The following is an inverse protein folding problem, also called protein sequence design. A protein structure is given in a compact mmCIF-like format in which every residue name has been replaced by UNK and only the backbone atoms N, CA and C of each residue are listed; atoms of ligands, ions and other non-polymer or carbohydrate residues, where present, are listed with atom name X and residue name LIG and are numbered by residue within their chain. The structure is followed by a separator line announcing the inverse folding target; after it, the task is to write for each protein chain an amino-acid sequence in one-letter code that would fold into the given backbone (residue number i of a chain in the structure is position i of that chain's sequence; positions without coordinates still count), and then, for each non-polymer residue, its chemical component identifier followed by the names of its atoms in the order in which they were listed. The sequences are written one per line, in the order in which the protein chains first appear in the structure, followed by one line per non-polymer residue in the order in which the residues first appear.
data_IF_918754006236
#
_entry.id   IF_918754006236
#
_cell.length_a   1.000
_cell.length_b   1.000
_cell.length_c   1.000
_cell.angle_alpha   90.00
_cell.angle_beta   90.00
_cell.angle_gamma   90.00
#
_symmetry.space_group_name_H-M   'P 1'
#
loop_
_entity.id
_entity.type
_entity.pdbx_description
1 polymer ?
#
# COMPACT_ATOMS: atom_id res chain seq x y z
N UNK A 1 1.45 -16.73 0.59
CA UNK A 1 0.66 -15.67 0.11
C UNK A 1 1.59 -14.76 0.54
N UNK A 2 1.86 -13.64 -0.04
CA UNK A 2 3.04 -12.49 0.36
C UNK A 2 1.97 -11.77 0.75
N UNK A 3 2.66 -10.92 2.32
CA UNK A 3 1.96 -9.87 2.76
C UNK A 3 3.47 -8.81 2.66
N UNK A 4 3.40 -7.45 1.86
CA UNK A 4 3.93 -6.68 2.43
C UNK A 4 3.91 -5.98 3.68
N UNK A 5 4.67 -5.39 4.75
CA UNK A 5 4.89 -4.99 5.43
C UNK A 5 5.38 -3.37 5.59
N UNK A 6 5.21 -2.29 6.00
CA UNK A 6 4.98 -1.42 5.68
C UNK A 6 5.27 -0.34 6.78
N UNK A 7 5.51 0.12 7.73
CA UNK A 7 5.60 1.31 8.54
C UNK A 7 4.48 2.01 8.07
N UNK A 8 3.33 2.35 8.78
CA UNK A 8 1.87 2.84 8.39
C UNK A 8 2.00 4.61 8.57
N UNK A 9 1.80 4.75 7.65
CA UNK A 9 1.27 6.62 6.79
C UNK A 9 1.02 7.36 8.67
N UNK A 10 1.37 8.16 8.71
CA UNK A 10 0.63 9.21 9.59
C UNK A 10 -0.57 9.83 9.02
N UNK A 11 -1.76 9.23 8.92
CA UNK A 11 -2.84 10.29 8.78
C UNK A 11 -2.99 11.30 9.24
N UNK A 12 -3.44 12.50 8.68
CA UNK A 12 -4.03 13.60 9.13
C UNK A 12 -5.49 13.83 9.49
N UNK A 13 -6.41 12.93 9.10
CA UNK A 13 -7.51 12.74 9.41
C UNK A 13 -8.47 11.52 8.90
N UNK A 14 -9.89 11.72 9.75
CA UNK A 14 -10.66 10.28 8.87
C UNK A 14 -10.77 10.29 7.33
N UNK A 15 -10.88 11.45 6.74
CA UNK A 15 -10.94 11.53 5.61
C UNK A 15 -9.67 11.08 4.69
N UNK A 16 -8.68 11.70 5.12
CA UNK A 16 -7.38 11.02 4.55
C UNK A 16 -7.31 9.75 4.67
N UNK A 17 -7.15 9.54 5.82
CA UNK A 17 -7.32 7.62 6.13
C UNK A 17 -8.04 6.58 5.27
N UNK A 18 -9.62 7.33 4.91
CA UNK A 18 -10.43 6.30 4.08
C UNK A 18 -10.09 6.59 2.61
N UNK A 19 -9.15 7.73 2.01
CA UNK A 19 -8.78 8.28 0.74
C UNK A 19 -7.85 7.33 0.27
N UNK A 20 -6.33 7.08 1.47
CA UNK A 20 -5.71 5.81 1.39
C UNK A 20 -6.04 4.71 1.20
N UNK A 21 -6.89 3.90 1.46
CA UNK A 21 -7.82 2.63 1.94
C UNK A 21 -8.16 2.77 0.45
N UNK A 22 -9.11 3.84 0.11
CA UNK A 22 -9.80 3.98 -1.12
C UNK A 22 -8.67 3.48 -2.23
N UNK A 23 -8.06 4.47 -2.65
CA UNK A 23 -6.66 3.96 -3.42
C UNK A 23 -6.16 2.81 -3.21
N UNK A 24 -5.73 2.31 -2.41
CA UNK A 24 -5.27 1.13 -2.42
C UNK A 24 -6.17 -0.28 -2.52
N UNK A 25 -7.27 0.13 -2.41
CA UNK A 25 -8.16 -0.76 -3.16
C UNK A 25 -8.78 -1.00 -4.71
N UNK A 26 -7.77 0.29 -5.14
CA UNK A 26 -8.40 0.34 -6.75
C UNK A 26 -6.60 -0.56 -7.38
N UNK A 27 -5.95 -0.87 -7.03
CA UNK A 27 -4.50 -1.47 -7.21
C UNK A 27 -5.00 -2.80 -7.21
N UNK A 28 -4.87 -3.46 -8.58
CA UNK A 28 -5.85 -4.95 -8.63
C UNK A 28 -4.99 -5.87 -7.98
N UNK A 29 -3.48 -5.80 -7.93
CA UNK A 29 -2.49 -6.40 -7.29
C UNK A 29 -3.23 -6.96 -5.57
N UNK A 30 -3.51 -5.84 -4.93
CA UNK A 30 -4.02 -5.54 -3.66
C UNK A 30 -5.68 -6.73 -3.58
N UNK A 31 -5.10 -7.55 -2.91
CA UNK A 31 -6.47 -8.96 -2.29
C UNK A 31 -6.92 -7.81 -0.48
N UNK A 32 -5.95 -7.58 0.07
CA UNK A 32 -6.31 -6.75 1.66
C UNK A 32 -5.15 -5.76 1.71
N UNK A 33 -6.35 -5.07 2.44
CA UNK A 33 -5.25 -3.70 2.97
C UNK A 33 -5.56 -3.72 4.58
N UNK A 34 -5.06 -3.91 5.78
CA UNK A 34 -5.23 -3.33 7.15
C UNK A 34 -4.26 -2.95 7.71
N UNK A 35 -4.19 -2.11 8.53
CA UNK A 35 -4.03 -1.44 9.73
C UNK A 35 -3.76 -2.09 10.94
N UNK A 36 -2.39 -2.92 11.03
CA UNK A 36 -2.34 -3.15 12.85
C UNK A 36 -1.22 -2.46 13.49
N UNK A 37 -1.42 -1.95 14.43
CA UNK A 37 -1.01 -0.99 15.40
C UNK A 37 -0.50 0.32 14.60
N UNK A 38 0.81 0.37 14.55
CA UNK A 38 1.90 0.93 13.54
C UNK A 38 1.99 0.67 12.34
N UNK A 39 1.71 -0.90 11.87
CA UNK A 39 2.25 -1.22 10.83
C UNK A 39 0.75 -1.31 9.75
N UNK A 40 1.16 -1.16 8.34
CA UNK A 40 0.17 -1.19 7.39
C UNK A 40 0.70 -2.44 6.63
N UNK A 41 -0.72 -3.77 6.55
CA UNK A 41 -0.45 -4.76 6.21
C UNK A 41 -1.59 -5.16 4.72
N UNK A 42 -0.19 -5.11 3.94
CA UNK A 42 -0.78 -5.43 2.38
C UNK A 42 -0.85 -6.78 1.84
N UNK A 43 -1.96 -7.50 1.69
CA UNK A 43 -1.72 -8.66 0.96
C UNK A 43 -1.72 -8.45 -0.43
N UNK A 44 -1.60 -9.17 -1.08
CA UNK A 44 -1.13 -9.57 -2.70
C UNK A 44 -2.06 -10.73 -3.06
N UNK A 45 -2.06 -10.53 -4.42
CA UNK A 45 -2.69 -11.14 -5.42
C UNK A 45 -1.83 -11.88 -5.66
N UNK A 46 -1.44 -13.49 -5.60
CA UNK A 46 -1.16 -13.97 -6.82
C UNK A 46 -0.50 -14.20 -7.70
N UNK A 47 0.44 -13.46 -8.11
CA UNK A 47 1.22 -13.11 -9.71
C UNK A 47 2.06 -11.94 -9.77
N UNK A 48 2.62 -11.34 -11.14
CA UNK A 48 3.23 -10.63 -11.05
C UNK A 48 2.65 -8.93 -10.98
N UNK A 49 3.15 -7.95 -10.49
CA UNK A 49 2.75 -7.08 -10.18
C UNK A 49 3.02 -6.40 -11.58
N UNK A 50 2.26 -5.95 -12.17
CA UNK A 50 2.49 -5.18 -13.53
C UNK A 50 3.26 -3.64 -13.14
N UNK A 51 3.56 -2.72 -14.28
CA UNK A 51 4.56 -1.69 -13.87
C UNK A 51 3.61 -0.63 -13.49
N UNK A 52 2.40 -0.78 -13.75
CA UNK A 52 1.25 0.64 -13.34
C UNK A 52 1.20 0.09 -11.70
N UNK A 53 0.66 -0.75 -11.74
CA UNK A 53 0.47 -1.26 -10.32
C UNK A 53 1.64 -0.53 -9.40
N UNK A 54 2.88 -0.90 -10.02
CA UNK A 54 4.48 -0.77 -8.92
C UNK A 54 4.06 0.40 -8.81
N UNK A 55 4.00 1.95 -10.24
CA UNK A 55 3.95 3.04 -9.79
C UNK A 55 2.83 3.64 -8.62
N UNK A 56 1.01 2.96 -8.75
CA UNK A 56 0.26 3.53 -8.17
C UNK A 56 0.94 2.95 -6.80
N UNK A 57 1.25 2.30 -6.24
CA UNK A 57 2.41 1.99 -5.20
C UNK A 57 3.29 3.07 -5.16
N UNK A 58 4.18 3.27 -5.49
CA UNK A 58 5.11 4.14 -5.37
C UNK A 58 4.42 5.72 -5.17
N UNK A 59 3.45 5.65 -5.87
CA UNK A 59 2.60 7.43 -5.70
C UNK A 59 2.22 7.33 -4.38
N UNK A 60 1.59 6.68 -3.85
CA UNK A 60 0.61 6.37 -2.92
C UNK A 60 1.82 6.70 -1.78
N UNK A 61 3.12 5.65 -1.47
CA UNK A 61 3.74 5.66 -0.36
C UNK A 61 4.30 6.69 -0.52
N UNK A 62 4.75 7.56 -1.18
CA UNK A 62 5.64 8.77 -1.47
C UNK A 62 4.24 9.65 -0.81
N UNK A 63 3.59 9.82 -1.03
CA UNK A 63 2.23 11.11 -1.05
C UNK A 63 2.20 10.77 0.96
N UNK A 64 2.31 9.91 1.53
CA UNK A 64 1.87 9.57 2.79
C UNK A 64 3.23 9.13 3.82
N UNK A 65 4.60 9.49 2.67
CA UNK A 65 5.74 9.51 3.91
C UNK A 65 6.29 8.13 4.33
N UNK A 66 6.09 6.95 3.01
CA UNK A 66 5.92 5.86 3.73
C UNK A 66 7.53 4.75 2.63
N UNK A 67 8.16 4.33 3.69
CA UNK A 67 9.52 3.72 2.69
C UNK A 67 8.80 2.71 1.11
N UNK A 68 9.67 3.25 0.56
CA UNK A 68 9.53 2.98 -0.99
C UNK A 68 10.61 1.87 -1.10
N UNK A 69 11.91 1.33 -0.56
CA UNK A 69 13.02 0.73 -0.63
C UNK A 69 11.95 -0.45 -0.70
N UNK A 70 11.37 -1.32 -0.12
CA UNK A 70 10.58 -2.74 -0.49
C UNK A 70 9.90 -3.27 -1.94
N UNK A 71 9.63 -1.95 -2.35
CA UNK A 71 8.66 -1.92 -3.57
C UNK A 71 9.21 -2.52 -5.13
N UNK A 72 10.66 -2.37 -5.06
CA UNK A 72 11.98 -2.55 -6.19
C UNK A 72 11.65 -4.14 -6.55
N UNK A 73 11.31 -5.15 -5.40
CA UNK A 73 10.98 -6.65 -5.32
C UNK A 73 9.84 -6.75 -5.43
N UNK A 74 8.90 -6.05 -5.97
CA UNK A 74 7.51 -6.58 -6.20
C UNK A 74 7.20 -6.85 -7.67
#
# INVERSE_FOLDING_TARGET
MEALVVRGPMFHSRGDEEAFFWWMRRIRAVQRVSSRGHDLHIQLRPGAISADERREFRSIFHRYGMDTSGLDGL
#
